data_IF_062310037674
#
_entry.id   IF_062310037674
#
_cell.length_a   1.000
_cell.length_b   1.000
_cell.length_c   1.000
_cell.angle_alpha   90.00
_cell.angle_beta   90.00
_cell.angle_gamma   90.00
#
_symmetry.space_group_name_H-M   'P 1'
#
loop_
_entity.id
_entity.type
_entity.pdbx_description
1 polymer ?
#
# COMPACT_ATOMS: atom_id res chain seq x y z
N UNK A 1 -17.07 8.44 -23.32
CA UNK A 1 -17.09 7.29 -24.87
C UNK A 1 -15.23 7.55 -25.27
N UNK A 2 -15.44 6.18 -25.25
CA UNK A 2 -13.80 6.10 -26.00
C UNK A 2 -13.11 7.20 -26.96
N UNK A 3 -12.24 7.40 -26.87
CA UNK A 3 -11.54 8.56 -28.09
C UNK A 3 -10.89 7.76 -29.11
N UNK A 4 -11.34 6.39 -29.23
CA UNK A 4 -10.51 5.02 -29.79
C UNK A 4 -11.43 4.29 -29.66
N UNK A 5 -11.70 3.39 -31.01
CA UNK A 5 -12.84 2.41 -31.07
C UNK A 5 -14.11 2.37 -31.41
N UNK A 6 -15.15 1.81 -32.04
CA UNK A 6 -16.28 1.76 -32.84
C UNK A 6 -17.41 1.96 -31.14
N UNK A 7 -18.52 2.27 -31.70
CA UNK A 7 -19.74 1.44 -30.31
C UNK A 7 -19.41 0.45 -30.51
N UNK A 8 -19.97 -0.29 -29.03
CA UNK A 8 -20.27 -1.86 -28.93
C UNK A 8 -21.15 -2.41 -29.83
N UNK A 9 -20.66 -3.33 -30.70
CA UNK A 9 -21.61 -4.61 -30.99
C UNK A 9 -23.59 -4.29 -30.49
N UNK A 10 -24.17 -4.90 -31.23
CA UNK A 10 -25.41 -5.44 -30.61
C UNK A 10 -25.14 -6.24 -29.73
N UNK A 11 -24.59 -7.46 -29.66
CA UNK A 11 -24.24 -8.65 -28.71
C UNK A 11 -24.16 -7.94 -27.56
N UNK A 12 -23.01 -6.77 -27.58
CA UNK A 12 -22.44 -6.70 -26.56
C UNK A 12 -23.10 -6.24 -25.81
N UNK A 13 -23.90 -5.01 -26.41
CA UNK A 13 -24.89 -4.40 -25.41
C UNK A 13 -26.15 -5.34 -24.85
N UNK A 14 -26.88 -5.95 -25.68
CA UNK A 14 -27.34 -7.16 -25.04
C UNK A 14 -26.53 -7.84 -24.08
N UNK A 15 -25.57 -8.05 -23.78
CA UNK A 15 -25.28 -8.45 -22.96
C UNK A 15 -24.50 -7.48 -21.64
N UNK A 16 -24.10 -6.74 -21.92
CA UNK A 16 -23.89 -5.39 -20.91
C UNK A 16 -25.63 -5.19 -20.19
N UNK A 17 -26.76 -5.10 -21.28
CA UNK A 17 -27.93 -5.37 -21.05
C UNK A 17 -28.28 -6.19 -19.15
N UNK A 18 -28.05 -7.33 -19.87
CA UNK A 18 -28.68 -8.53 -19.60
C UNK A 18 -28.05 -8.36 -18.19
N UNK A 19 -26.54 -7.99 -17.98
CA UNK A 19 -26.15 -8.01 -16.69
C UNK A 19 -26.34 -6.73 -15.84
N UNK A 20 -26.85 -5.69 -16.23
CA UNK A 20 -27.57 -4.50 -15.51
C UNK A 20 -29.01 -4.68 -14.98
N UNK A 21 -29.57 -5.65 -15.93
CA UNK A 21 -30.99 -6.11 -15.44
C UNK A 21 -30.77 -6.83 -14.24
N UNK A 22 -30.22 -7.54 -13.99
CA UNK A 22 -29.41 -8.58 -12.93
C UNK A 22 -28.90 -7.96 -11.61
N UNK A 23 -28.51 -6.78 -11.73
CA UNK A 23 -28.62 -5.87 -10.85
C UNK A 23 -27.03 -5.59 -10.83
N UNK A 24 -26.38 -5.92 -11.90
CA UNK A 24 -24.91 -5.50 -12.06
C UNK A 24 -24.11 -6.32 -11.34
N UNK A 25 -24.38 -7.86 -11.08
CA UNK A 25 -23.69 -8.13 -10.34
C UNK A 25 -21.78 -8.80 -10.35
N UNK A 26 -21.03 -8.43 -9.41
CA UNK A 26 -19.40 -7.90 -9.75
C UNK A 26 -19.43 -9.86 -9.90
N UNK A 27 -20.34 -11.08 -9.47
CA UNK A 27 -19.71 -12.50 -9.34
C UNK A 27 -21.11 -12.51 -9.96
N UNK A 28 -20.79 -13.91 -10.76
CA UNK A 28 -22.11 -15.11 -11.00
C UNK A 28 -22.48 -16.26 -9.77
N UNK A 29 -22.86 -15.53 -8.52
CA UNK A 29 -23.62 -15.97 -7.83
C UNK A 29 -22.47 -16.65 -6.37
N UNK A 30 -20.84 -16.37 -6.93
CA UNK A 30 -19.69 -17.21 -5.55
C UNK A 30 -19.12 -15.81 -5.36
N UNK A 31 -19.11 -15.55 -4.28
CA UNK A 31 -18.41 -14.67 -3.78
C UNK A 31 -16.81 -15.39 -3.76
N UNK A 32 -15.98 -15.09 -4.72
CA UNK A 32 -14.84 -15.17 -4.73
C UNK A 32 -14.16 -15.71 -3.12
N UNK A 33 -14.06 -16.88 -3.29
CA UNK A 33 -13.14 -17.67 -1.72
C UNK A 33 -11.70 -16.65 -2.18
N UNK A 34 -11.75 -15.53 -1.51
CA UNK A 34 -10.37 -15.18 -1.69
C UNK A 34 -9.56 -15.80 -0.51
N UNK A 35 -8.70 -16.73 -1.17
CA UNK A 35 -7.01 -17.00 -0.07
C UNK A 35 -7.27 -15.54 0.64
N UNK A 36 -6.73 -15.62 1.79
CA UNK A 36 -5.98 -14.56 2.24
C UNK A 36 -4.38 -14.62 1.77
N UNK A 37 -4.68 -13.21 1.15
CA UNK A 37 -3.35 -12.70 0.34
C UNK A 37 -2.49 -12.77 1.65
N UNK A 38 -1.14 -13.94 1.32
CA UNK A 38 -0.31 -13.91 1.88
C UNK A 38 0.89 -12.82 1.61
N UNK A 39 0.84 -11.84 2.52
CA UNK A 39 2.20 -10.80 2.40
C UNK A 39 3.32 -11.30 3.10
N UNK A 40 4.32 -11.53 1.50
CA UNK A 40 5.35 -11.80 2.07
C UNK A 40 7.23 -11.05 2.13
N UNK A 41 7.62 -10.75 3.23
CA UNK A 41 8.70 -10.06 3.76
C UNK A 41 9.76 -10.00 2.46
N UNK A 42 9.10 -9.35 1.10
CA UNK A 42 9.83 -9.07 0.14
C UNK A 42 9.67 -7.92 -0.27
N UNK A 43 10.43 -7.22 -0.93
CA UNK A 43 10.15 -5.62 -1.68
C UNK A 43 8.87 -5.55 -2.35
N UNK A 44 8.60 -6.60 -3.58
CA UNK A 44 7.61 -6.32 -4.15
C UNK A 44 6.55 -6.56 -4.02
N UNK A 45 6.38 -7.74 -2.97
CA UNK A 45 4.83 -7.77 -1.85
C UNK A 45 4.62 -6.36 -0.80
N UNK A 46 5.89 -6.21 -0.13
CA UNK A 46 5.73 -4.93 0.73
C UNK A 46 4.84 -4.02 -0.26
N UNK A 47 5.50 -3.69 -1.64
CA UNK A 47 4.84 -2.15 -2.66
C UNK A 47 3.70 -2.66 -3.28
N UNK A 48 3.49 -3.84 -3.30
CA UNK A 48 1.99 -4.42 -3.63
C UNK A 48 0.97 -4.24 -2.69
N UNK A 49 1.28 -4.71 -1.64
CA UNK A 49 0.27 -4.51 -0.61
C UNK A 49 0.21 -3.90 0.46
N UNK A 50 1.11 -3.04 0.64
CA UNK A 50 1.78 -2.03 1.41
C UNK A 50 1.99 -0.49 1.21
N UNK A 51 2.97 -0.21 0.27
CA UNK A 51 3.62 0.80 0.16
C UNK A 51 3.05 1.96 -0.74
N UNK A 52 2.85 1.00 -1.71
CA UNK A 52 1.68 1.72 -2.78
C UNK A 52 0.37 2.49 -2.73
N UNK A 53 -0.25 1.99 -2.09
CA UNK A 53 -1.63 2.11 -1.26
C UNK A 53 -1.70 2.93 -0.31
N UNK A 54 -0.47 2.57 1.08
CA UNK A 54 -0.59 3.24 2.08
C UNK A 54 0.35 4.32 2.16
N UNK A 55 1.13 4.66 1.64
CA UNK A 55 2.89 5.44 1.65
C UNK A 55 2.42 6.27 0.63
N UNK A 56 2.59 5.76 -0.95
CA UNK A 56 3.07 6.79 -1.76
C UNK A 56 1.85 7.73 -2.13
N UNK A 57 0.99 8.18 -1.63
CA UNK A 57 -0.57 9.00 -2.04
C UNK A 57 0.29 9.96 -1.19
N UNK A 58 1.64 10.26 -0.30
CA UNK A 58 1.94 11.56 0.45
C UNK A 58 3.69 11.58 -0.07
N UNK A 59 4.29 10.10 0.10
CA UNK A 59 5.44 10.17 0.08
C UNK A 59 6.57 9.45 -1.10
N UNK A 60 5.87 10.33 -1.92
CA UNK A 60 7.02 10.18 -3.11
C UNK A 60 7.54 11.73 -3.82
N UNK A 61 8.03 11.93 -4.90
CA UNK A 61 8.92 12.75 -5.24
C UNK A 61 7.80 13.89 -5.73
N UNK A 62 6.72 13.72 -5.77
CA UNK A 62 5.66 14.72 -6.18
C UNK A 62 4.84 15.29 -5.55
N UNK A 63 4.51 14.33 -4.19
CA UNK A 63 3.88 14.37 -3.06
C UNK A 63 4.06 14.87 -2.00
N UNK A 64 3.19 15.50 -1.38
CA UNK A 64 3.24 16.33 0.00
C UNK A 64 4.39 16.09 1.04
N UNK A 65 4.35 15.14 0.97
CA UNK A 65 5.89 14.52 1.96
C UNK A 65 7.08 14.05 1.00
N UNK A 66 7.64 14.93 0.15
CA UNK A 66 8.42 14.45 -0.85
C UNK A 66 9.98 14.52 -0.41
N UNK A 67 10.02 15.10 1.18
CA UNK A 67 10.85 15.24 1.61
C UNK A 67 11.88 13.90 2.30
N UNK A 68 10.82 13.08 2.19
CA UNK A 68 10.93 11.60 2.27
C UNK A 68 10.32 10.70 1.39
N UNK A 69 11.24 10.25 0.37
CA UNK A 69 10.44 9.45 -0.52
C UNK A 69 10.64 7.87 -0.23
N UNK A 70 9.58 7.38 -0.30
CA UNK A 70 9.32 5.63 -0.19
C UNK A 70 9.08 4.90 -1.82
N UNK A 71 9.12 5.64 -2.46
CA UNK A 71 8.37 5.42 -4.05
C UNK A 71 9.55 3.75 -4.78
N UNK A 72 10.61 4.40 -3.91
CA UNK A 72 11.35 3.03 -4.35
C UNK A 72 12.15 2.23 -3.42
N UNK A 73 12.82 1.33 -2.71
CA UNK A 73 13.59 0.34 -2.25
C UNK A 73 14.96 1.02 -2.03
N UNK A 74 15.33 1.34 -3.09
CA UNK A 74 16.58 2.06 -2.82
C UNK A 74 16.17 3.29 -2.36
N UNK A 75 15.75 4.11 -2.34
CA UNK A 75 15.15 5.40 -1.73
C UNK A 75 15.32 5.46 -0.30
N UNK A 76 14.42 4.13 -0.09
CA UNK A 76 14.07 3.89 1.91
C UNK A 76 15.56 3.48 2.18
N UNK A 77 16.53 2.30 1.22
CA UNK A 77 17.53 2.11 1.56
C UNK A 77 18.94 3.31 1.54
N UNK A 78 18.90 4.38 1.18
CA UNK A 78 19.62 5.39 0.92
C UNK A 78 19.21 6.71 1.90
N UNK A 79 17.89 6.40 1.92
CA UNK A 79 17.32 7.23 3.81
C UNK A 79 17.65 6.51 5.03
N UNK A 80 18.06 5.43 5.00
CA UNK A 80 17.46 4.33 6.29
C UNK A 80 18.03 5.12 7.66
N UNK A 81 19.55 5.73 7.79
CA UNK A 81 20.09 5.92 8.48
C UNK A 81 19.77 7.81 8.99
N UNK A 82 18.82 8.25 8.27
CA UNK A 82 18.28 9.56 8.40
C UNK A 82 17.82 9.48 10.14
N UNK A 83 17.96 10.35 10.61
CA UNK A 83 17.27 10.88 12.32
C UNK A 83 16.43 11.49 12.15
N UNK A 84 15.14 11.14 12.92
CA UNK A 84 14.04 11.74 12.98
C UNK A 84 13.57 11.67 14.83
N UNK A 85 12.32 12.19 14.88
CA UNK A 85 11.74 12.76 16.70
C UNK A 85 13.10 12.53 17.54
N UNK A 86 12.81 11.38 18.72
CA UNK A 86 13.78 11.08 19.37
C UNK A 86 15.26 10.74 19.28
N UNK A 87 15.61 10.80 18.05
CA UNK A 87 16.82 10.60 17.63
C UNK A 87 17.34 9.07 16.90
N UNK A 88 15.46 8.12 16.46
CA UNK A 88 15.55 7.48 15.87
C UNK A 88 16.17 6.99 14.35
N UNK A 89 16.75 6.33 14.24
CA UNK A 89 16.92 6.21 12.51
C UNK A 89 15.51 5.36 11.81
N UNK A 90 15.00 5.91 10.54
CA UNK A 90 14.31 5.59 9.95
C UNK A 90 14.18 3.98 9.75
N UNK A 91 14.83 3.20 9.66
CA UNK A 91 15.23 2.15 9.78
C UNK A 91 15.96 1.86 10.81
N UNK A 92 16.21 0.78 11.34
CA UNK A 92 17.06 0.16 12.52
C UNK A 92 16.53 -1.72 12.14
N UNK A 93 18.06 -2.12 11.52
CA UNK A 93 18.01 -3.37 11.18
C UNK A 93 18.11 -4.29 11.96
N UNK A 94 19.08 -3.98 13.48
CA UNK A 94 19.02 -4.47 14.50
C UNK A 94 18.17 -5.09 15.73
N UNK A 95 16.97 -3.63 15.53
CA UNK A 95 15.93 -3.59 16.14
C UNK A 95 14.95 -3.18 15.47
N UNK A 96 14.19 -3.90 14.60
CA UNK A 96 12.99 -3.36 13.64
C UNK A 96 12.18 -1.74 14.65
N UNK A 97 11.45 -3.04 15.89
CA UNK A 97 10.60 -2.20 16.45
C UNK A 97 11.11 -0.37 16.83
N UNK A 98 12.30 -0.45 16.86
CA UNK A 98 12.88 0.59 17.25
C UNK A 98 13.03 1.76 15.48
N UNK A 99 12.45 1.35 14.58
CA UNK A 99 12.78 2.02 13.66
C UNK A 99 12.02 3.22 13.63
N UNK A 100 12.09 4.21 13.10
CA UNK A 100 11.14 5.43 13.26
C UNK A 100 9.57 5.21 12.06
N UNK A 101 10.28 4.06 11.23
CA UNK A 101 9.15 3.95 10.21
C UNK A 101 8.16 3.08 10.77
N UNK A 102 8.57 2.69 11.60
CA UNK A 102 7.39 1.39 12.53
C UNK A 102 6.53 2.00 13.33
N UNK A 103 7.40 2.96 14.59
CA UNK A 103 6.76 3.69 15.36
C UNK A 103 5.68 4.88 14.60
N UNK A 104 6.30 5.68 13.77
CA UNK A 104 5.10 6.44 13.40
C UNK A 104 3.66 5.78 13.02
N UNK A 105 3.91 4.15 12.21
CA UNK A 105 2.94 3.66 11.97
C UNK A 105 1.52 3.25 12.60
N UNK A 106 2.29 3.01 14.27
CA UNK A 106 1.79 2.60 15.32
C UNK A 106 1.18 3.62 16.19
N UNK A 107 1.75 4.92 16.01
CA UNK A 107 1.45 5.90 17.02
C UNK A 107 -0.32 6.33 16.86
N UNK A 108 -0.41 6.59 17.82
CA UNK A 108 -2.03 6.93 18.31
C UNK A 108 -2.73 8.21 18.12
N UNK A 109 -1.43 9.46 18.36
CA UNK A 109 -1.87 10.68 18.30
C UNK A 109 -1.05 11.70 17.11
N UNK A 110 -0.31 10.96 16.56
CA UNK A 110 0.32 11.42 15.24
C UNK A 110 0.50 10.64 14.40
N UNK A 111 -0.66 9.51 13.97
CA UNK A 111 0.26 8.16 13.23
C UNK A 111 0.36 8.32 11.43
N UNK A 112 0.73 7.23 10.89
CA UNK A 112 0.82 7.44 9.24
C UNK A 112 0.44 6.35 8.96
N UNK A 113 -0.41 6.65 8.07
CA UNK A 113 -1.23 7.37 7.35
C UNK A 113 -1.57 8.59 8.38
N UNK A 114 -1.86 10.31 7.85
CA UNK A 114 -2.69 10.64 8.70
C UNK A 114 -3.75 10.55 8.56
N UNK A 115 -4.55 10.60 10.11
CA UNK A 115 -6.19 10.57 10.52
C UNK A 115 -7.28 11.50 9.22
N UNK A 116 -6.55 12.27 8.92
CA UNK A 116 -7.31 13.31 7.37
C UNK A 116 -7.31 12.84 6.27
N UNK A 117 -6.11 11.65 6.20
CA UNK A 117 -6.11 11.28 4.57
C UNK A 117 -7.01 10.36 4.37
N UNK A 118 -8.22 9.68 4.98
CA UNK A 118 -8.60 8.54 5.37
C UNK A 118 -8.30 7.39 4.79
N UNK A 119 -7.01 7.62 4.53
CA UNK A 119 -6.46 5.90 3.98
C UNK A 119 -6.21 5.03 4.88
N UNK A 120 -6.48 4.06 5.20
CA UNK A 120 -7.11 2.53 6.01
C UNK A 120 -5.44 2.81 6.66
N UNK A 121 -5.19 2.62 8.12
CA UNK A 121 -4.02 2.56 8.90
C UNK A 121 -3.73 0.93 8.64
N UNK A 122 -2.16 0.94 8.64
CA UNK A 122 -1.68 -1.05 8.89
C UNK A 122 -2.32 -1.60 10.10
N UNK A 123 -2.91 -2.73 9.50
CA UNK A 123 -3.14 -3.42 10.89
C UNK A 123 -1.64 -4.84 11.38
N UNK A 124 -2.29 -5.33 12.06
CA UNK A 124 -0.73 -6.02 12.62
C UNK A 124 -0.29 -7.05 11.79
N UNK A 125 -0.68 -7.40 10.82
CA UNK A 125 -0.06 -8.30 10.06
C UNK A 125 1.11 -7.32 9.14
N UNK A 126 0.28 -6.51 8.34
CA UNK A 126 1.28 -5.36 7.64
C UNK A 126 1.92 -5.33 8.39
N UNK A 127 2.28 -4.64 9.49
CA UNK A 127 3.10 -3.60 10.65
C UNK A 127 4.29 -4.96 10.93
N UNK A 128 3.80 -6.27 11.28
CA UNK A 128 4.68 -7.79 11.40
C UNK A 128 5.68 -8.08 10.36
N UNK A 129 5.06 -7.70 8.76
CA UNK A 129 5.62 -8.53 7.63
C UNK A 129 6.77 -7.04 7.26
N UNK A 130 6.24 -6.34 7.65
CA UNK A 130 6.85 -5.15 7.24
C UNK A 130 8.07 -4.77 8.24
N UNK A 131 8.19 -5.37 9.61
CA UNK A 131 9.27 -5.82 10.64
C UNK A 131 10.34 -6.71 10.18
N UNK A 132 9.33 -8.04 9.57
CA UNK A 132 10.30 -9.21 9.51
C UNK A 132 10.93 -8.66 7.83
N UNK A 133 10.46 -7.27 6.70
CA UNK A 133 11.21 -6.92 5.62
C UNK A 133 12.59 -6.16 6.32
N UNK A 134 12.14 -5.42 6.90
CA UNK A 134 13.46 -4.81 7.86
C UNK A 134 14.84 -5.56 8.26
N UNK A 135 13.86 -6.98 8.98
CA UNK A 135 15.03 -7.92 9.88
C UNK A 135 15.95 -8.10 8.95
N UNK A 136 15.47 -8.87 7.30
CA UNK A 136 15.90 -9.20 6.33
C UNK A 136 16.71 -8.41 5.56
N UNK A 137 16.99 -6.86 5.76
CA UNK A 137 17.82 -5.93 4.92
C UNK A 137 17.11 -5.36 4.05
N UNK A 138 16.07 -5.45 3.97
CA UNK A 138 14.88 -5.12 2.30
C UNK A 138 15.06 -5.57 1.26
N UNK A 139 15.31 -6.75 1.36
CA UNK A 139 14.82 -8.17 0.68
C UNK A 139 14.09 -7.52 -0.81
#
# INVERSE_FOLDING_TARGET
MPKTGGPLSNSLKELLKAWVDAGAPEFAGQAPISEPIEILPEWNSIYDHIISSRCLVCHNPNGQAKFLDLSTRQAIFSSRDRIFGDGKKLIDFTNPDQSYLIEVTQDEVEPMPPVWSSIRRLNDEEIRVLKQWIRLGLP
#
